data_IF_672862921414
#
_entry.id   IF_672862921414
#
_cell.length_a   1.000
_cell.length_b   1.000
_cell.length_c   1.000
_cell.angle_alpha   90.00
_cell.angle_beta   90.00
_cell.angle_gamma   90.00
#
_symmetry.space_group_name_H-M   'P 1'
#
loop_
_entity.id
_entity.type
_entity.pdbx_description
1 polymer ?
#
# COMPACT_ATOMS: atom_id res chain seq x y z
N UNK A 1 -8.56 -35.85 -12.38
CA UNK A 1 -7.39 -35.26 -13.16
C UNK A 1 -7.21 -34.29 -12.42
N UNK A 2 -5.72 -34.28 -11.81
CA UNK A 2 -5.49 -33.17 -10.94
C UNK A 2 -4.34 -32.02 -11.74
N UNK A 3 -5.01 -31.37 -12.05
CA UNK A 3 -4.72 -29.89 -12.47
C UNK A 3 -4.25 -29.35 -11.18
N UNK A 4 -2.86 -29.80 -11.04
CA UNK A 4 -1.65 -28.88 -9.87
C UNK A 4 -1.93 -27.89 -10.71
N UNK A 5 -2.26 -26.85 -10.18
CA UNK A 5 -2.28 -25.13 -10.77
C UNK A 5 -1.02 -24.88 -10.40
N UNK A 6 -0.06 -24.86 -11.00
CA UNK A 6 1.58 -24.66 -11.38
C UNK A 6 1.30 -22.93 -11.38
N UNK A 7 1.44 -22.47 -10.39
CA UNK A 7 1.58 -21.08 -9.93
C UNK A 7 2.58 -20.27 -11.23
N UNK A 8 1.39 -19.66 -11.46
CA UNK A 8 1.78 -19.02 -12.92
C UNK A 8 3.33 -17.67 -12.73
N UNK A 9 4.87 -18.39 -13.04
CA UNK A 9 5.59 -17.04 -12.52
C UNK A 9 4.96 -15.93 -12.94
N UNK A 10 5.24 -14.86 -12.63
CA UNK A 10 5.00 -13.30 -13.09
C UNK A 10 6.45 -13.05 -13.92
N UNK A 11 6.42 -13.09 -14.89
CA UNK A 11 7.92 -12.55 -15.81
C UNK A 11 8.11 -11.16 -15.36
N UNK A 12 9.09 -10.56 -15.29
CA UNK A 12 10.04 -9.44 -15.06
C UNK A 12 9.51 -8.72 -16.92
N UNK A 13 9.69 -7.67 -16.77
CA UNK A 13 9.84 -6.69 -17.52
C UNK A 13 10.42 -6.48 -18.51
N UNK A 14 11.88 -7.04 -18.32
CA UNK A 14 12.81 -7.83 -18.53
C UNK A 14 12.87 -8.85 -20.02
N UNK A 15 12.19 -9.99 -18.84
CA UNK A 15 11.94 -11.05 -19.55
C UNK A 15 10.57 -11.13 -20.65
N UNK A 16 9.89 -10.22 -20.56
CA UNK A 16 8.85 -10.06 -21.25
C UNK A 16 9.58 -9.16 -22.98
N UNK A 17 10.31 -8.51 -22.57
CA UNK A 17 10.84 -7.70 -24.09
C UNK A 17 12.04 -8.49 -24.58
N UNK A 18 12.68 -9.52 -23.67
CA UNK A 18 13.78 -10.15 -24.16
C UNK A 18 12.39 -11.15 -25.26
N UNK A 19 11.66 -12.17 -24.47
CA UNK A 19 10.39 -12.56 -25.41
C UNK A 19 9.80 -12.33 -27.22
N UNK A 20 9.43 -10.89 -26.72
CA UNK A 20 9.33 -9.95 -27.67
C UNK A 20 10.54 -9.82 -29.15
N UNK A 21 11.15 -9.45 -28.47
CA UNK A 21 12.79 -9.55 -29.41
C UNK A 21 12.92 -11.16 -29.99
N UNK A 22 13.28 -12.16 -29.34
CA UNK A 22 13.27 -13.16 -29.68
C UNK A 22 12.27 -13.65 -30.82
N UNK A 23 10.94 -13.16 -30.11
CA UNK A 23 9.83 -13.52 -31.67
C UNK A 23 10.04 -12.59 -33.08
N UNK A 24 10.64 -11.28 -32.71
CA UNK A 24 10.67 -10.27 -33.67
C UNK A 24 11.71 -10.79 -35.23
N UNK A 25 12.50 -11.47 -34.55
CA UNK A 25 13.63 -11.97 -35.23
C UNK A 25 13.26 -13.14 -36.77
N UNK A 26 13.61 -12.35 -37.59
CA UNK A 26 13.32 -13.50 -38.75
C UNK A 26 14.20 -14.74 -38.36
N UNK A 27 13.35 -15.65 -39.24
CA UNK A 27 14.01 -17.30 -38.98
C UNK A 27 13.57 -18.06 -37.64
N UNK A 28 12.82 -17.26 -36.82
CA UNK A 28 12.87 -17.97 -35.53
C UNK A 28 11.26 -18.56 -35.12
N UNK A 29 10.89 -19.79 -34.89
CA UNK A 29 9.43 -20.05 -35.21
C UNK A 29 9.12 -19.36 -33.93
N UNK A 30 8.37 -19.58 -33.46
CA UNK A 30 7.71 -18.71 -32.76
C UNK A 30 7.20 -19.68 -31.53
N UNK A 31 6.80 -21.08 -32.45
CA UNK A 31 5.95 -21.73 -31.19
C UNK A 31 7.29 -22.79 -30.29
N UNK A 32 8.67 -22.39 -30.69
CA UNK A 32 9.75 -23.04 -30.13
C UNK A 32 10.35 -22.00 -28.84
N UNK A 33 10.02 -20.96 -29.04
CA UNK A 33 10.20 -19.82 -28.24
C UNK A 33 9.04 -19.87 -27.48
N UNK A 34 8.07 -20.04 -27.88
CA UNK A 34 6.57 -20.31 -26.64
C UNK A 34 6.96 -21.42 -25.56
N UNK A 35 7.06 -22.56 -26.12
CA UNK A 35 7.75 -23.34 -25.65
C UNK A 35 8.43 -23.82 -24.47
N UNK A 36 9.94 -22.87 -24.64
CA UNK A 36 10.95 -22.47 -24.17
C UNK A 36 10.51 -21.81 -22.32
N UNK A 37 9.62 -20.44 -23.24
CA UNK A 37 9.24 -20.18 -21.76
C UNK A 37 8.08 -20.04 -20.85
N UNK A 38 7.31 -21.36 -21.47
CA UNK A 38 6.02 -22.09 -21.31
C UNK A 38 4.69 -20.63 -21.43
N UNK A 39 4.77 -20.08 -22.04
CA UNK A 39 3.97 -18.89 -23.11
C UNK A 39 2.69 -19.66 -24.08
N UNK A 40 1.44 -19.29 -23.78
CA UNK A 40 0.84 -19.25 -24.66
C UNK A 40 0.87 -18.29 -26.25
N UNK A 41 -0.21 -18.25 -26.94
CA UNK A 41 -0.81 -17.60 -28.20
C UNK A 41 -0.77 -16.37 -27.63
N UNK A 42 -2.13 -16.56 -26.52
CA UNK A 42 -3.00 -15.12 -26.25
C UNK A 42 -1.98 -14.41 -25.56
N UNK A 43 -0.54 -14.98 -24.60
CA UNK A 43 0.48 -13.91 -23.69
C UNK A 43 1.62 -13.51 -25.08
N UNK A 44 1.73 -13.86 -26.06
CA UNK A 44 2.55 -13.26 -26.79
C UNK A 44 1.79 -11.73 -27.51
N UNK A 45 0.56 -11.87 -28.06
CA UNK A 45 -0.15 -10.61 -28.19
C UNK A 45 -0.44 -9.84 -26.72
N UNK A 46 -0.80 -10.24 -25.86
CA UNK A 46 -0.22 -9.20 -24.56
C UNK A 46 1.14 -8.54 -24.49
N UNK A 47 1.95 -9.21 -24.62
CA UNK A 47 3.69 -8.63 -24.80
C UNK A 47 3.49 -7.75 -25.99
N UNK A 48 2.93 -8.26 -26.82
CA UNK A 48 2.91 -7.00 -28.06
C UNK A 48 2.10 -5.50 -27.91
N UNK A 49 1.21 -5.95 -27.42
CA UNK A 49 0.14 -4.54 -26.93
C UNK A 49 0.88 -3.81 -26.11
N UNK A 50 1.39 -4.14 -24.91
CA UNK A 50 2.14 -3.63 -23.88
C UNK A 50 3.25 -3.55 -24.39
N UNK A 51 4.05 -3.79 -25.16
CA UNK A 51 5.49 -3.20 -25.38
C UNK A 51 5.28 -2.10 -26.32
N UNK A 52 3.85 -2.21 -27.09
CA UNK A 52 3.77 -1.39 -28.43
C UNK A 52 3.38 0.11 -27.43
N UNK A 53 2.16 0.05 -26.64
CA UNK A 53 1.57 1.08 -25.76
C UNK A 53 2.75 1.56 -24.84
N UNK A 54 3.62 1.15 -24.12
CA UNK A 54 4.58 1.31 -23.58
C UNK A 54 5.71 2.30 -24.44
N UNK A 55 6.26 1.62 -25.61
CA UNK A 55 7.22 2.64 -26.81
C UNK A 55 6.06 3.80 -27.11
N UNK A 56 5.19 3.99 -27.33
CA UNK A 56 3.94 4.99 -27.80
C UNK A 56 4.43 6.07 -26.57
N UNK A 57 4.12 5.46 -25.79
CA UNK A 57 4.11 6.29 -24.75
C UNK A 57 5.65 6.92 -24.10
N UNK A 58 6.07 6.56 -24.33
CA UNK A 58 7.91 6.68 -23.68
C UNK A 58 8.45 8.19 -25.01
N UNK A 59 7.79 7.58 -26.42
CA UNK A 59 8.31 7.87 -27.42
C UNK A 59 7.59 9.36 -27.79
N UNK A 60 6.14 9.40 -27.19
CA UNK A 60 5.09 10.61 -27.08
C UNK A 60 5.66 11.35 -25.91
N UNK A 61 6.35 11.22 -24.72
CA UNK A 61 7.25 11.77 -23.61
C UNK A 61 8.82 12.30 -23.78
N UNK A 62 8.94 11.66 -25.09
CA UNK A 62 10.81 11.87 -25.33
C UNK A 62 10.73 12.42 -26.79
N UNK A 63 9.54 13.40 -27.10
CA UNK A 63 9.64 14.02 -28.34
C UNK A 63 10.26 15.33 -28.33
N UNK A 64 11.64 15.01 -29.71
CA UNK A 64 12.29 16.29 -29.36
C UNK A 64 11.90 17.72 -29.45
N UNK A 65 12.13 18.66 -28.53
CA UNK A 65 11.89 19.87 -28.39
C UNK A 65 11.68 20.09 -26.85
N UNK A 66 11.00 21.78 -26.63
CA UNK A 66 10.70 22.09 -25.23
C UNK A 66 9.73 20.99 -24.86
N UNK A 67 9.91 19.87 -23.71
CA UNK A 67 9.02 19.64 -22.68
C UNK A 67 7.77 20.25 -22.46
N UNK A 68 6.47 20.24 -22.95
CA UNK A 68 5.31 20.33 -22.36
C UNK A 68 5.19 19.47 -21.42
N UNK A 69 5.70 20.60 -19.94
CA UNK A 69 4.99 20.15 -18.63
C UNK A 69 3.63 19.17 -18.81
N UNK A 70 3.52 17.92 -18.43
CA UNK A 70 2.21 17.50 -18.27
C UNK A 70 1.11 18.71 -17.85
N UNK A 71 0.52 19.41 -18.97
CA UNK A 71 -0.64 20.59 -19.25
C UNK A 71 -1.41 20.05 -18.16
N UNK A 72 -1.22 20.20 -16.91
CA UNK A 72 -2.72 19.86 -15.96
C UNK A 72 -3.01 20.92 -16.10
N UNK A 73 -4.46 20.93 -16.50
CA UNK A 73 -5.42 22.15 -16.29
C UNK A 73 -5.33 22.57 -14.87
N UNK A 74 -5.11 24.33 -15.52
CA UNK A 74 -4.75 24.99 -13.90
C UNK A 74 -5.84 24.86 -13.17
N UNK A 75 -6.84 24.17 -13.80
CA UNK A 75 -8.03 24.25 -12.67
C UNK A 75 -7.93 23.01 -11.73
N UNK A 76 -7.74 21.64 -12.32
CA UNK A 76 -7.14 20.50 -11.18
C UNK A 76 -5.91 20.92 -10.47
N UNK A 77 -4.97 21.40 -11.00
CA UNK A 77 -3.48 22.39 -10.53
C UNK A 77 -4.32 22.91 -9.01
N UNK A 78 -5.02 23.73 -9.20
CA UNK A 78 -5.15 25.30 -8.34
C UNK A 78 -6.35 24.30 -7.40
N UNK A 79 -7.56 23.26 -7.46
CA UNK A 79 -8.24 22.34 -6.39
C UNK A 79 -7.01 21.42 -5.65
N UNK A 80 -6.44 21.23 -6.31
CA UNK A 80 -5.38 19.88 -5.26
C UNK A 80 -4.42 20.72 -4.81
N UNK A 81 -3.88 21.77 -4.70
CA UNK A 81 -3.38 22.93 -4.00
C UNK A 81 -4.54 23.24 -2.51
N UNK A 82 -5.54 23.33 -3.12
CA UNK A 82 -6.65 23.88 -1.96
C UNK A 82 -6.49 22.56 -0.81
N UNK A 83 -7.30 21.35 -1.51
CA UNK A 83 -7.34 20.10 -0.96
C UNK A 83 -5.89 20.10 -0.21
N UNK A 84 -4.59 19.68 -0.66
CA UNK A 84 -3.37 19.92 -0.02
C UNK A 84 -3.22 20.98 1.35
N UNK A 85 -3.80 22.14 1.21
CA UNK A 85 -3.86 23.27 2.40
C UNK A 85 -4.84 22.90 3.39
N UNK A 86 -6.19 22.26 2.88
CA UNK A 86 -7.11 22.19 3.82
C UNK A 86 -6.67 21.09 4.76
N UNK A 87 -5.87 20.34 4.00
CA UNK A 87 -5.51 18.82 4.66
C UNK A 87 -4.20 19.10 6.05
N UNK A 88 -3.52 20.14 5.75
CA UNK A 88 -2.17 20.17 6.30
C UNK A 88 -2.79 20.88 7.48
N UNK A 89 -4.43 21.87 6.79
CA UNK A 89 -4.82 22.91 8.60
C UNK A 89 -5.53 21.99 9.24
N UNK A 90 -5.74 20.75 8.94
CA UNK A 90 -6.38 20.03 10.08
C UNK A 90 -5.83 18.89 10.41
N UNK A 91 -4.54 19.68 9.85
CA UNK A 91 -2.76 18.32 10.66
C UNK A 91 -2.41 18.67 11.63
N UNK A 92 -2.48 20.22 11.47
CA UNK A 92 -1.99 21.28 12.52
C UNK A 92 -3.07 21.35 13.48
N UNK A 93 -4.42 21.59 13.40
CA UNK A 93 -5.24 21.80 14.33
C UNK A 93 -5.07 19.98 15.29
N UNK A 94 -5.29 19.31 14.77
CA UNK A 94 -5.50 17.99 15.63
C UNK A 94 -3.87 17.94 16.14
N UNK A 95 -3.06 18.20 15.71
CA UNK A 95 -1.38 18.26 16.39
C UNK A 95 -2.07 19.24 17.73
N UNK A 96 -2.26 20.16 17.44
CA UNK A 96 -2.05 21.02 18.93
C UNK A 96 -3.45 20.64 19.75
N UNK A 97 -4.63 20.35 19.27
CA UNK A 97 -5.68 19.64 20.04
C UNK A 97 -4.83 18.52 21.17
N UNK A 98 -3.73 17.45 20.38
CA UNK A 98 -3.52 16.19 20.91
C UNK A 98 -2.73 16.33 21.74
N UNK A 99 -1.20 17.56 21.53
CA UNK A 99 -0.21 18.37 22.31
C UNK A 99 -1.04 18.81 23.54
N UNK A 100 -2.51 19.55 23.39
CA UNK A 100 -2.61 20.22 24.66
C UNK A 100 -3.47 18.98 25.50
N UNK A 101 -4.22 17.62 25.17
CA UNK A 101 -4.92 17.20 25.49
C UNK A 101 -3.56 16.46 26.16
N UNK A 102 -2.28 15.69 25.82
CA UNK A 102 -1.17 15.11 26.19
C UNK A 102 -0.67 15.76 27.58
N UNK A 103 -0.81 17.19 27.01
CA UNK A 103 -0.46 17.83 28.77
C UNK A 103 -1.23 17.86 30.14
N UNK A 104 -2.16 18.00 29.55
CA UNK A 104 -3.25 17.84 30.58
C UNK A 104 -3.36 16.13 30.86
N UNK A 105 -3.35 15.34 30.70
CA UNK A 105 -3.63 14.00 30.34
C UNK A 105 -2.18 13.39 31.35
N UNK A 106 -0.93 13.68 31.05
CA UNK A 106 0.40 13.87 32.14
C UNK A 106 0.33 14.42 33.44
N UNK A 107 -0.25 15.74 33.56
CA UNK A 107 -0.26 16.01 34.70
C UNK A 107 -1.53 15.61 35.31
N UNK A 108 -2.39 15.06 35.63
CA UNK A 108 -3.59 14.44 36.26
C UNK A 108 -2.82 12.88 36.41
N UNK A 109 -2.20 12.63 35.61
CA UNK A 109 -1.32 11.13 36.42
C UNK A 109 -0.29 11.66 37.72
N UNK A 110 -0.98 11.54 39.06
CA UNK A 110 -0.03 11.56 39.72
C UNK A 110 1.38 10.19 39.16
N UNK A 111 2.44 10.89 40.40
CA UNK A 111 3.27 9.60 39.91
C UNK A 111 3.17 7.90 40.14
N UNK A 112 4.08 7.44 39.32
CA UNK A 112 4.03 6.77 38.59
C UNK A 112 4.52 5.71 40.00
N UNK A 113 4.25 5.14 41.15
CA UNK A 113 4.09 4.61 41.77
C UNK A 113 5.46 3.61 41.43
N UNK A 114 6.71 3.46 42.31
CA UNK A 114 7.36 2.52 41.90
C UNK A 114 6.73 1.14 42.11
N UNK A 115 6.45 -0.03 41.51
CA UNK A 115 6.08 -0.90 42.26
C UNK A 115 7.46 -2.01 42.96
N UNK A 116 7.29 -2.09 44.49
CA UNK A 116 8.17 -2.49 45.07
C UNK A 116 8.23 -3.93 44.13
N UNK A 117 10.00 -4.09 43.73
CA UNK A 117 10.23 -5.36 43.42
C UNK A 117 9.95 -6.15 44.70
N UNK A 118 9.26 -7.75 44.69
CA UNK A 118 9.39 -8.68 45.25
C UNK A 118 10.63 -9.03 46.00
N UNK A 119 11.04 -8.79 47.36
CA UNK A 119 11.92 -9.88 48.21
C UNK A 119 11.16 -9.61 49.36
N UNK A 120 10.49 -10.45 49.56
CA UNK A 120 10.79 -12.34 49.55
C UNK A 120 10.46 -12.39 51.18
N UNK A 121 9.39 -12.82 51.38
CA UNK A 121 8.90 -13.83 52.62
C UNK A 121 8.40 -14.95 52.64
N UNK A 122 8.62 -15.94 53.20
CA UNK A 122 7.91 -17.27 52.85
C UNK A 122 7.11 -17.88 53.48
N UNK A 123 5.82 -17.25 53.84
CA UNK A 123 4.96 -18.24 55.36
C UNK A 123 3.22 -18.06 55.48
N UNK A 124 3.24 -19.14 54.77
CA UNK A 124 1.70 -19.83 55.10
C UNK A 124 0.47 -18.68 54.30
N UNK A 125 -0.41 -19.20 52.94
CA UNK A 125 -1.46 -19.46 53.05
C UNK A 125 -2.72 -19.47 52.84
N UNK A 126 -3.68 -19.86 52.26
CA UNK A 126 -4.30 -19.84 51.16
C UNK A 126 -5.65 -19.63 50.97
N UNK A 127 -5.92 -17.62 50.88
CA UNK A 127 -7.07 -17.73 50.22
C UNK A 127 -6.89 -16.26 49.80
N UNK A 128 -7.33 -16.20 48.36
CA UNK A 128 -8.13 -14.85 47.86
C UNK A 128 -8.04 -15.11 46.54
N UNK A 129 -9.46 -15.59 45.68
CA UNK A 129 -10.76 -15.14 45.18
C UNK A 129 -9.92 -13.87 44.15
N UNK A 130 -10.48 -13.74 43.11
CA UNK A 130 -11.13 -12.95 42.19
C UNK A 130 -9.75 -12.69 41.14
N UNK A 131 -9.14 -12.92 40.39
CA UNK A 131 -8.41 -12.61 39.45
C UNK A 131 -9.79 -11.92 38.65
N UNK A 132 -10.06 -10.35 39.00
CA UNK A 132 -11.13 -9.71 38.06
C UNK A 132 -10.59 -9.30 37.33
N UNK A 133 -10.89 -10.13 35.66
CA UNK A 133 -11.15 -9.43 34.62
C UNK A 133 -11.66 -8.14 34.47
N UNK A 134 -10.57 -7.08 34.76
CA UNK A 134 -11.02 -5.50 33.55
C UNK A 134 -10.90 -5.42 32.26
N UNK A 135 -10.43 -6.09 31.84
CA UNK A 135 -10.65 -5.94 30.24
C UNK A 135 -11.01 -4.26 30.39
N UNK A 136 -11.31 -3.18 30.70
CA UNK A 136 -11.44 -2.18 30.11
C UNK A 136 -12.97 -1.81 28.86
N UNK A 137 -13.82 -2.62 28.44
CA UNK A 137 -14.09 -2.38 27.44
C UNK A 137 -13.96 -1.13 26.17
N UNK A 138 -13.08 -1.13 24.93
CA UNK A 138 -13.49 -0.75 24.18
C UNK A 138 -13.97 -1.13 23.18
N UNK A 139 -15.05 -0.20 23.27
CA UNK A 139 -16.15 -0.43 22.04
C UNK A 139 -15.77 -0.39 20.71
N UNK A 140 -15.25 -1.42 20.50
CA UNK A 140 -14.85 -1.37 18.80
C UNK A 140 -16.67 -2.13 17.80
N UNK A 141 -17.18 -1.36 17.69
CA UNK A 141 -18.27 -1.61 16.68
C UNK A 141 -18.78 0.06 16.15
N UNK A 142 -18.95 -0.06 15.15
CA UNK A 142 -19.39 0.95 14.46
C UNK A 142 -17.77 2.20 13.51
N UNK A 143 -17.34 1.76 12.79
CA UNK A 143 -16.58 2.64 11.51
C UNK A 143 -16.45 1.10 10.52
N UNK A 144 -17.50 0.71 10.26
CA UNK A 144 -16.92 0.28 9.26
C UNK A 144 -18.15 0.34 7.82
N UNK A 145 -18.63 1.65 7.99
CA UNK A 145 -19.67 2.28 7.01
C UNK A 145 -18.91 3.43 6.11
N UNK A 146 -17.75 3.69 5.89
CA UNK A 146 -16.57 5.13 5.13
C UNK A 146 -16.15 4.49 4.12
N UNK A 147 -16.18 2.73 3.97
CA UNK A 147 -15.41 2.61 2.54
C UNK A 147 -15.90 3.03 1.19
N UNK A 148 -17.44 3.41 1.34
CA UNK A 148 -18.24 3.32 -0.02
C UNK A 148 -18.59 4.84 -0.44
N UNK A 149 -17.85 6.03 0.24
CA UNK A 149 -18.24 7.25 -0.41
C UNK A 149 -16.93 7.78 -0.70
N UNK A 150 -15.69 7.00 -1.54
CA UNK A 150 -15.17 7.77 -1.95
C UNK A 150 -14.81 7.36 -3.54
N UNK A 151 -15.75 8.13 -4.56
CA UNK A 151 -15.25 7.70 -6.09
C UNK A 151 -13.94 7.85 -6.03
N UNK A 152 -13.73 7.10 -7.03
CA UNK A 152 -12.23 7.53 -7.54
C UNK A 152 -12.60 7.89 -9.17
N UNK A 153 -12.31 9.48 -9.25
CA UNK A 153 -12.67 10.48 -10.14
C UNK A 153 -11.28 10.56 -10.36
#
# INVERSE_FOLDING_TARGET
MENSSKKRRRLSAEEKWSIYQECEQSGVKIGEVLRKHGLYSSDLQLIRREVKEAALERLSRSRPGRKKAAVVPVEERDQLKRELEEKEKALAELSVMFTTLKKKCTWNRGPVSKRPTATGDPTGSPADHRYGKRVRDCPAHHLQLAADQYPQG
#
